data_IF_678836760771
#
_entry.id   IF_678836760771
#
_cell.length_a   1.000
_cell.length_b   1.000
_cell.length_c   1.000
_cell.angle_alpha   90.00
_cell.angle_beta   90.00
_cell.angle_gamma   90.00
#
_symmetry.space_group_name_H-M   'P 1'
#
loop_
_entity.id
_entity.type
_entity.pdbx_description
1 polymer ?
#
# COMPACT_ATOMS: atom_id res chain seq x y z
N UNK A 1 16.45 -24.17 -64.66
CA UNK A 1 17.68 -23.76 -63.64
C UNK A 1 16.30 -22.61 -63.10
N UNK A 2 17.00 -22.50 -61.56
CA UNK A 2 16.61 -21.59 -60.31
C UNK A 2 15.47 -21.08 -59.98
N UNK A 3 15.01 -22.73 -58.97
CA UNK A 3 14.16 -22.26 -57.59
C UNK A 3 14.20 -20.90 -57.42
N UNK A 4 12.89 -20.33 -57.23
CA UNK A 4 12.87 -19.13 -55.66
C UNK A 4 11.67 -20.27 -55.24
N UNK A 5 12.49 -19.95 -53.99
CA UNK A 5 12.20 -19.98 -52.58
C UNK A 5 10.94 -19.04 -51.99
N UNK A 6 9.73 -19.66 -51.55
CA UNK A 6 9.21 -19.12 -50.32
C UNK A 6 9.18 -17.77 -49.43
N UNK A 7 8.78 -16.89 -49.51
CA UNK A 7 8.61 -15.61 -48.44
C UNK A 7 6.54 -15.57 -48.52
N UNK A 8 5.98 -16.21 -48.00
CA UNK A 8 5.35 -15.97 -47.57
C UNK A 8 4.44 -16.77 -46.10
N UNK A 9 5.24 -17.21 -45.14
CA UNK A 9 4.51 -17.66 -43.89
C UNK A 9 5.31 -16.84 -42.00
N UNK A 10 5.44 -15.67 -42.57
CA UNK A 10 5.90 -15.03 -41.57
C UNK A 10 4.95 -13.68 -41.21
N UNK A 11 3.77 -13.98 -41.25
CA UNK A 11 2.51 -12.42 -41.10
C UNK A 11 1.64 -13.20 -40.04
N UNK A 12 1.59 -14.48 -38.96
CA UNK A 12 1.10 -14.61 -38.46
C UNK A 12 1.88 -15.22 -36.45
N UNK A 13 2.03 -14.04 -36.08
CA UNK A 13 3.14 -14.19 -34.80
C UNK A 13 3.23 -12.98 -34.38
N UNK A 14 2.24 -11.58 -34.40
CA UNK A 14 2.09 -10.49 -33.93
C UNK A 14 0.80 -10.27 -33.44
N UNK A 15 0.07 -11.46 -32.95
CA UNK A 15 -1.11 -11.13 -31.73
C UNK A 15 -0.47 -11.36 -30.51
N UNK A 16 0.58 -10.43 -30.03
CA UNK A 16 0.78 -10.45 -28.72
C UNK A 16 -0.20 -10.14 -28.19
N UNK A 17 -1.14 -10.69 -27.30
CA UNK A 17 -1.95 -10.56 -26.29
C UNK A 17 -1.45 -9.12 -25.41
N UNK A 18 -1.51 -7.94 -25.70
CA UNK A 18 -1.17 -7.21 -24.49
C UNK A 18 -2.51 -7.44 -23.44
N UNK A 19 -1.92 -8.06 -22.34
CA UNK A 19 -2.35 -8.36 -21.08
C UNK A 19 -1.93 -6.90 -20.64
N UNK A 20 -3.02 -6.07 -20.67
CA UNK A 20 -2.99 -4.66 -19.97
C UNK A 20 -3.19 -5.33 -18.92
N UNK A 21 -1.66 -5.77 -17.80
CA UNK A 21 -1.80 -5.78 -16.17
C UNK A 21 -2.20 -4.12 -16.15
N UNK A 22 -3.51 -4.75 -15.45
CA UNK A 22 -4.25 -3.17 -15.51
C UNK A 22 -3.63 -2.90 -13.61
N UNK A 23 -2.35 -2.34 -13.79
CA UNK A 23 -1.49 -2.25 -12.31
C UNK A 23 -2.69 -1.19 -11.58
N UNK A 24 -3.34 -1.88 -10.47
CA UNK A 24 -4.02 -1.46 -9.57
C UNK A 24 -2.72 0.16 -8.84
N UNK A 25 -3.11 1.02 -9.51
CA UNK A 25 -1.88 1.99 -9.28
C UNK A 25 -2.53 3.09 -7.82
N UNK A 26 -3.02 2.24 -7.35
CA UNK A 26 -3.81 3.05 -6.42
C UNK A 26 -2.87 3.71 -5.10
N UNK A 27 -2.37 4.41 -4.75
CA UNK A 27 -1.84 5.55 -3.79
C UNK A 27 -2.79 5.67 -3.19
N UNK A 28 -2.64 5.71 -1.90
CA UNK A 28 -3.57 5.45 -0.49
C UNK A 28 -3.16 6.87 0.45
N UNK A 29 -3.45 7.83 0.81
CA UNK A 29 -3.23 8.94 1.17
C UNK A 29 -3.43 8.96 2.94
N UNK A 30 -3.65 10.30 3.55
CA UNK A 30 -3.87 10.74 4.73
C UNK A 30 -5.42 10.40 5.42
N UNK A 31 -6.13 10.66 4.06
CA UNK A 31 -7.62 11.01 4.20
C UNK A 31 -8.36 9.42 4.01
N UNK A 32 -7.94 8.68 3.29
CA UNK A 32 -8.67 6.92 3.15
C UNK A 32 -8.01 6.84 1.35
N UNK A 33 -8.19 8.34 0.85
CA UNK A 33 -8.72 8.20 -0.87
C UNK A 33 -7.44 8.33 -1.47
N UNK A 34 -7.61 7.82 -3.09
CA UNK A 34 -6.45 7.44 -3.94
C UNK A 34 -5.78 8.88 -4.29
N UNK A 35 -4.35 9.21 -4.12
CA UNK A 35 -3.39 10.16 -4.53
C UNK A 35 -3.55 10.17 -5.83
N UNK A 36 -3.67 12.05 -6.33
CA UNK A 36 -3.08 12.04 -7.40
C UNK A 36 -2.17 13.13 -7.60
N UNK A 37 -0.78 13.11 -8.48
CA UNK A 37 0.17 13.90 -8.12
C UNK A 37 0.28 14.31 -9.90
N UNK A 38 -0.19 15.14 -10.41
CA UNK A 38 -0.27 15.63 -11.77
C UNK A 38 -0.24 17.08 -12.41
N UNK A 39 -0.51 18.31 -11.08
CA UNK A 39 -0.35 19.14 -11.32
C UNK A 39 0.52 20.08 -10.36
N UNK A 40 0.82 20.99 -10.20
CA UNK A 40 1.31 21.57 -9.15
C UNK A 40 0.68 22.16 -8.09
N UNK A 41 -0.44 22.31 -8.20
CA UNK A 41 -1.11 22.63 -6.93
C UNK A 41 -1.61 21.25 -5.84
N UNK A 42 -1.52 20.10 -6.92
CA UNK A 42 -1.08 18.70 -5.92
C UNK A 42 0.23 18.52 -5.28
N UNK A 43 1.01 19.52 -5.41
CA UNK A 43 2.70 19.22 -3.95
C UNK A 43 2.22 20.10 -2.94
N UNK A 44 0.88 20.90 -3.09
CA UNK A 44 0.42 21.71 -1.69
C UNK A 44 -0.58 20.70 -0.67
N UNK A 45 -1.35 19.76 -1.76
CA UNK A 45 -2.22 19.63 -0.78
C UNK A 45 -2.04 19.08 0.72
N UNK A 46 -2.83 19.32 1.40
CA UNK A 46 -2.73 19.16 2.54
C UNK A 46 -2.50 17.45 3.13
N UNK A 47 -3.22 16.38 2.05
CA UNK A 47 -3.52 15.36 2.50
C UNK A 47 -2.28 14.57 1.52
N UNK A 48 -1.08 15.44 1.01
CA UNK A 48 0.25 14.78 0.62
C UNK A 48 0.84 15.26 1.90
N UNK A 49 0.88 15.78 2.68
CA UNK A 49 1.54 16.51 3.41
C UNK A 49 2.84 15.33 4.65
N UNK A 50 1.82 14.00 4.69
CA UNK A 50 2.65 13.29 5.03
C UNK A 50 2.86 11.79 4.51
N UNK A 51 3.35 12.65 2.92
CA UNK A 51 3.50 11.43 2.11
C UNK A 51 2.16 10.71 2.10
N UNK A 52 2.57 9.52 1.22
CA UNK A 52 1.42 8.67 0.70
C UNK A 52 2.38 7.08 0.35
N UNK A 53 1.47 5.92 0.39
CA UNK A 53 2.20 4.45 0.25
C UNK A 53 1.38 3.75 -0.89
N UNK A 54 2.06 2.69 -1.41
CA UNK A 54 1.59 1.45 -1.75
C UNK A 54 1.81 0.31 -0.98
N UNK A 55 1.12 -0.43 -0.72
CA UNK A 55 1.09 -1.73 -0.68
C UNK A 55 0.77 -3.14 -1.64
N UNK A 56 1.77 -3.77 -1.54
CA UNK A 56 1.03 -5.54 -2.51
C UNK A 56 1.55 -6.47 -1.59
N UNK A 57 0.68 -7.00 -0.82
CA UNK A 57 0.80 -8.02 -0.39
C UNK A 57 1.40 -9.48 -1.85
N UNK A 58 2.72 -9.89 -1.57
CA UNK A 58 3.08 -11.11 -2.79
C UNK A 58 3.33 -12.50 -2.46
N UNK A 59 3.54 -12.81 -1.24
CA UNK A 59 3.14 -13.96 -0.45
C UNK A 59 2.61 -14.35 0.49
N UNK A 60 1.61 -15.46 0.62
CA UNK A 60 1.61 -15.71 1.73
C UNK A 60 1.84 -17.36 2.20
N UNK A 61 1.85 -17.54 3.50
CA UNK A 61 2.52 -19.19 3.63
C UNK A 61 0.88 -19.43 4.99
N UNK A 62 0.65 -20.77 5.30
CA UNK A 62 -0.14 -20.86 6.55
C UNK A 62 1.07 -22.26 7.17
N UNK A 63 1.33 -21.86 8.57
CA UNK A 63 2.26 -22.73 9.13
C UNK A 63 1.41 -23.66 9.85
N UNK A 64 1.99 -24.78 10.24
CA UNK A 64 1.56 -26.27 10.78
C UNK A 64 1.16 -25.69 12.18
N UNK A 65 1.24 -24.75 12.52
CA UNK A 65 0.75 -24.28 13.89
C UNK A 65 -0.71 -23.19 13.85
N UNK A 66 -1.12 -23.03 12.23
CA UNK A 66 -2.85 -22.41 12.02
C UNK A 66 -2.54 -20.63 12.17
N UNK A 67 -0.74 -20.24 11.94
CA UNK A 67 -0.83 -18.94 11.53
C UNK A 67 -0.43 -18.30 9.82
N UNK A 68 -0.74 -17.53 9.48
CA UNK A 68 -0.79 -17.10 8.42
C UNK A 68 0.35 -15.77 8.10
N UNK A 69 1.63 -15.97 7.32
CA UNK A 69 2.44 -15.95 7.06
C UNK A 69 2.09 -14.92 5.90
N UNK A 70 2.43 -13.68 6.17
CA UNK A 70 1.95 -12.54 4.58
C UNK A 70 3.42 -11.12 4.60
N UNK A 71 3.69 -11.82 3.10
CA UNK A 71 5.39 -10.85 3.02
C UNK A 71 4.01 -9.68 2.03
N UNK A 72 4.61 -8.73 2.47
CA UNK A 72 4.20 -7.10 1.88
C UNK A 72 5.52 -6.29 1.68
N UNK A 73 5.19 -5.69 0.56
CA UNK A 73 6.28 -4.60 0.19
C UNK A 73 5.47 -3.59 0.21
N UNK A 74 5.95 -2.59 0.85
CA UNK A 74 5.50 -1.25 0.82
C UNK A 74 6.28 -0.01 0.11
N UNK A 75 5.59 0.97 -0.63
CA UNK A 75 6.29 1.31 -1.08
C UNK A 75 6.04 2.97 -1.23
N UNK A 76 6.88 3.54 -0.04
CA UNK A 76 6.22 5.41 -0.07
C UNK A 76 7.02 5.94 -0.78
N UNK A 77 5.75 7.12 -0.54
CA UNK A 77 6.20 8.46 -1.78
C UNK A 77 5.55 9.42 -1.28
N UNK A 78 5.97 10.76 -1.65
CA UNK A 78 5.59 11.86 -1.84
C UNK A 78 5.05 12.82 -3.39
N UNK A 79 4.23 13.49 -3.14
CA UNK A 79 3.66 14.59 -4.58
C UNK A 79 4.77 15.63 -4.58
N UNK A 80 5.52 16.02 -5.59
CA UNK A 80 6.64 17.09 -5.40
C UNK A 80 6.87 17.21 -7.19
N UNK A 81 7.62 18.82 -7.41
CA UNK A 81 7.89 19.53 -8.38
C UNK A 81 9.18 18.97 -8.74
N UNK A 82 9.92 18.47 -9.48
CA UNK A 82 11.28 18.67 -10.04
C UNK A 82 11.08 18.73 -11.24
N UNK A 83 11.90 19.90 -11.71
CA UNK A 83 12.18 20.81 -12.99
C UNK A 83 11.05 21.00 -13.67
N UNK A 84 9.83 21.50 -13.02
CA UNK A 84 8.68 21.57 -13.47
C UNK A 84 8.00 20.18 -14.21
N UNK A 85 8.26 19.19 -13.49
CA UNK A 85 7.82 17.87 -13.54
C UNK A 85 7.08 17.61 -12.25
N UNK A 86 5.80 17.58 -12.37
CA UNK A 86 4.79 17.36 -11.17
C UNK A 86 4.88 15.42 -11.16
N UNK A 87 5.21 14.69 -9.83
CA UNK A 87 5.34 13.01 -9.76
C UNK A 87 5.38 12.99 -8.53
N UNK A 88 4.99 11.51 -8.23
CA UNK A 88 5.63 11.00 -7.21
C UNK A 88 7.19 10.43 -7.32
N UNK A 89 7.72 10.98 -6.24
CA UNK A 89 8.85 10.68 -5.77
C UNK A 89 9.56 9.71 -4.70
N UNK A 90 9.71 9.19 -4.78
CA UNK A 90 10.35 8.13 -3.26
C UNK A 90 10.53 9.25 -2.28
N UNK A 91 10.11 8.88 -0.89
CA UNK A 91 9.99 9.28 -0.20
C UNK A 91 9.47 8.56 1.01
N UNK A 92 10.86 8.38 2.01
CA UNK A 92 10.75 7.62 3.42
C UNK A 92 9.77 7.95 4.64
N UNK A 93 9.11 7.13 4.97
CA UNK A 93 8.04 7.25 5.99
C UNK A 93 8.43 7.89 7.33
N UNK A 94 9.47 8.44 7.49
CA UNK A 94 9.87 9.04 8.79
C UNK A 94 11.02 10.14 8.00
N UNK A 95 11.40 10.51 7.07
CA UNK A 95 12.00 11.50 6.20
C UNK A 95 11.20 12.93 6.15
N UNK A 96 11.64 13.82 7.68
CA UNK A 96 11.53 15.07 7.69
C UNK A 96 11.37 15.68 6.38
N UNK A 97 10.09 16.54 6.20
CA UNK A 97 9.95 17.50 4.87
C UNK A 97 9.83 18.63 4.85
N UNK A 98 10.16 19.76 4.18
CA UNK A 98 9.68 21.30 4.67
C UNK A 98 9.19 21.53 3.36
N UNK A 99 7.87 22.05 3.32
CA UNK A 99 6.78 22.35 2.10
C UNK A 99 5.81 23.92 2.26
N UNK A 100 5.04 23.80 1.39
CA UNK A 100 4.32 24.95 1.74
C UNK A 100 2.65 24.17 2.07
N UNK A 101 1.81 25.27 2.87
CA UNK A 101 0.13 25.03 3.12
C UNK A 101 -0.30 25.95 3.07
N UNK A 102 -1.23 26.02 2.31
CA UNK A 102 -2.37 27.39 2.13
C UNK A 102 -3.39 27.58 3.46
N UNK A 103 -2.45 28.86 3.63
CA UNK A 103 -2.83 28.77 5.36
C UNK A 103 -4.35 29.21 5.28
N UNK A 104 -5.14 29.72 6.27
CA UNK A 104 -6.53 30.22 6.35
C UNK A 104 -6.07 32.04 6.29
N UNK A 105 -5.17 32.64 6.13
CA UNK A 105 -4.64 33.56 6.30
C UNK A 105 -4.21 34.13 4.63
N UNK A 106 -4.90 32.97 3.65
CA UNK A 106 -5.02 33.08 2.33
C UNK A 106 -3.46 33.19 1.66
N UNK A 107 -2.79 32.82 2.44
CA UNK A 107 -1.22 32.69 2.13
C UNK A 107 -0.17 31.43 2.20
N UNK A 108 0.42 31.39 1.42
CA UNK A 108 0.95 29.95 1.52
C UNK A 108 2.25 29.95 3.19
N UNK A 109 2.12 29.43 4.07
CA UNK A 109 3.42 29.34 4.96
C UNK A 109 4.20 28.18 5.09
N UNK A 110 5.32 28.08 5.02
CA UNK A 110 6.50 27.24 5.01
C UNK A 110 6.17 26.41 6.03
N UNK A 111 6.15 25.53 5.77
CA UNK A 111 5.62 24.04 7.45
C UNK A 111 7.09 23.24 7.18
N UNK A 112 7.80 23.04 8.50
CA UNK A 112 8.49 21.44 8.68
C UNK A 112 7.29 20.16 9.36
N UNK A 113 7.50 19.13 8.39
CA UNK A 113 6.64 17.88 8.96
C UNK A 113 7.80 17.02 9.33
N UNK A 114 7.67 16.84 10.46
CA UNK A 114 8.84 16.04 11.04
C UNK A 114 7.94 14.48 11.38
N UNK A 115 8.21 13.53 11.15
CA UNK A 115 7.71 12.19 11.69
C UNK A 115 8.51 11.40 12.71
N UNK A 116 7.99 11.41 13.72
CA UNK A 116 8.83 10.90 14.98
C UNK A 116 8.24 9.48 14.91
N UNK A 117 7.22 9.15 14.74
CA UNK A 117 7.31 7.27 14.50
C UNK A 117 6.63 7.09 13.24
N UNK A 118 6.37 5.96 12.61
CA UNK A 118 5.55 5.08 11.54
C UNK A 118 5.66 3.63 11.70
N UNK A 119 4.27 3.23 11.70
CA UNK A 119 3.79 1.90 12.33
C UNK A 119 3.15 1.43 11.00
N UNK A 120 3.16 0.20 10.86
CA UNK A 120 2.21 -0.52 10.21
C UNK A 120 1.52 -1.12 10.64
N UNK A 121 0.00 -1.15 10.94
CA UNK A 121 -1.16 -1.51 11.48
C UNK A 121 -2.10 -2.43 10.90
N UNK A 122 -1.96 -3.71 11.09
CA UNK A 122 -3.03 -4.51 10.66
C UNK A 122 -4.46 -4.76 11.54
N UNK A 123 -5.60 -5.24 10.64
CA UNK A 123 -6.84 -5.20 11.32
C UNK A 123 -7.56 -5.79 11.10
N UNK A 124 -8.25 -6.82 11.67
CA UNK A 124 -9.63 -7.09 11.07
C UNK A 124 -10.82 -6.75 10.03
N UNK A 125 -11.00 -7.16 9.22
CA UNK A 125 -11.90 -6.49 8.04
C UNK A 125 -13.61 -6.81 9.15
N UNK A 126 -14.35 -5.47 8.68
CA UNK A 126 -15.49 -5.06 9.32
C UNK A 126 -15.61 -4.91 11.08
N UNK A 127 -14.70 -4.94 11.82
CA UNK A 127 -14.63 -5.02 12.98
C UNK A 127 -13.60 -4.00 14.15
N UNK A 128 -12.70 -3.68 13.13
CA UNK A 128 -11.48 -2.65 13.64
C UNK A 128 -10.85 -3.13 14.60
N UNK A 129 -10.46 -4.52 14.62
CA UNK A 129 -9.68 -5.18 15.85
C UNK A 129 -8.02 -5.49 15.25
N UNK A 130 -7.77 -4.82 15.91
CA UNK A 130 -6.14 -4.95 15.56
C UNK A 130 -5.24 -5.99 15.87
N UNK A 131 -4.51 -6.72 14.70
CA UNK A 131 -3.99 -7.92 14.33
C UNK A 131 -2.86 -7.85 14.94
N UNK A 132 -2.14 -6.84 14.48
CA UNK A 132 -0.73 -6.94 14.48
C UNK A 132 -0.11 -5.69 14.10
N UNK A 133 1.16 -5.10 14.63
CA UNK A 133 1.59 -3.51 14.80
C UNK A 133 2.94 -3.71 14.69
N UNK A 134 3.64 -3.21 13.45
CA UNK A 134 5.07 -3.67 13.64
C UNK A 134 6.20 -1.93 13.20
N UNK A 135 6.92 -1.71 13.14
CA UNK A 135 7.80 -0.56 13.07
C UNK A 135 7.83 -0.39 11.79
N UNK A 136 7.91 0.81 11.15
CA UNK A 136 8.59 0.85 9.46
C UNK A 136 10.01 1.74 9.78
N UNK A 137 11.17 1.41 8.72
CA UNK A 137 12.07 1.81 8.76
C UNK A 137 11.85 3.10 8.03
N UNK A 138 13.17 3.97 8.05
CA UNK A 138 13.42 5.40 7.13
C UNK A 138 14.06 4.65 5.83
N UNK A 139 13.16 4.11 4.90
CA UNK A 139 13.36 3.35 3.53
C UNK A 139 12.08 3.80 2.84
N UNK A 140 12.09 3.85 1.48
CA UNK A 140 11.15 4.58 0.71
C UNK A 140 10.58 3.25 0.35
N UNK A 141 11.12 2.16 0.06
CA UNK A 141 10.61 0.40 -0.13
C UNK A 141 11.17 -0.10 1.09
N UNK A 142 10.32 -1.24 1.52
CA UNK A 142 10.51 -1.92 2.12
C UNK A 142 9.10 -2.99 2.37
N UNK A 143 10.40 -4.40 2.38
CA UNK A 143 9.42 -5.42 3.07
C UNK A 143 8.91 -5.82 4.35
N UNK A 144 7.94 -6.10 4.72
CA UNK A 144 7.02 -6.26 5.86
C UNK A 144 6.37 -7.61 6.10
N UNK A 145 6.97 -8.65 7.35
CA UNK A 145 6.01 -9.66 7.57
C UNK A 145 5.10 -9.63 8.44
N UNK A 146 3.80 -9.59 7.96
CA UNK A 146 2.72 -10.18 9.24
C UNK A 146 2.67 -11.52 9.55
N UNK A 147 2.12 -12.15 10.55
CA UNK A 147 1.77 -13.47 11.17
C UNK A 147 0.87 -12.99 12.22
N UNK A 148 -0.05 -13.56 11.68
CA UNK A 148 -0.98 -13.71 12.61
C UNK A 148 -2.46 -14.75 12.27
N UNK A 149 -3.26 -15.02 13.72
CA UNK A 149 -3.69 -16.29 13.12
C UNK A 149 -4.82 -16.26 12.15
N UNK A 150 -4.74 -17.86 11.52
CA UNK A 150 -5.66 -17.94 10.31
C UNK A 150 -6.84 -17.56 10.89
N UNK A 151 -7.85 -18.27 11.81
CA UNK A 151 -8.82 -18.30 12.68
C UNK A 151 -9.23 -16.44 12.54
N UNK A 152 -8.70 -15.25 12.85
CA UNK A 152 -8.53 -14.31 13.29
C UNK A 152 -8.96 -13.46 11.89
N UNK A 153 -9.10 -14.15 10.64
CA UNK A 153 -8.47 -13.64 9.19
C UNK A 153 -10.01 -13.91 8.34
N UNK A 154 -10.57 -14.92 8.98
CA UNK A 154 -11.63 -15.94 8.28
C UNK A 154 -12.98 -15.04 9.11
N UNK A 155 -14.33 -15.64 8.63
CA UNK A 155 -15.85 -15.31 8.95
C UNK A 155 -16.27 -16.70 9.75
N UNK A 156 -16.99 -17.14 11.01
CA UNK A 156 -17.68 -18.04 11.27
C UNK A 156 -18.16 -19.01 10.28
N UNK A 157 -18.52 -18.63 9.18
CA UNK A 157 -19.06 -18.97 7.83
C UNK A 157 -17.86 -19.65 6.72
N UNK A 158 -17.03 -19.09 7.26
CA UNK A 158 -15.69 -19.49 6.37
C UNK A 158 -15.13 -20.70 7.25
N UNK A 159 -14.95 -20.48 8.33
CA UNK A 159 -14.56 -21.96 9.42
C UNK A 159 -15.60 -22.81 9.18
N UNK A 160 -16.67 -23.00 8.55
CA UNK A 160 -17.86 -24.13 8.63
C UNK A 160 -17.46 -24.25 7.31
N UNK A 161 -16.99 -23.93 5.79
CA UNK A 161 -16.88 -24.25 4.43
C UNK A 161 -15.82 -24.78 4.51
N UNK A 162 -14.04 -24.39 4.91
CA UNK A 162 -13.33 -25.55 5.37
C UNK A 162 -13.25 -26.49 6.15
N UNK A 163 -14.24 -26.35 7.13
CA UNK A 163 -14.74 -28.11 7.46
C UNK A 163 -15.31 -29.09 6.63
N UNK A 164 -16.35 -28.71 5.89
CA UNK A 164 -16.97 -29.02 4.65
C UNK A 164 -15.83 -29.64 3.67
N UNK A 165 -14.76 -29.20 3.26
CA UNK A 165 -13.38 -29.10 2.38
C UNK A 165 -13.45 -28.15 1.26
N UNK A 166 -14.48 -26.99 1.71
CA UNK A 166 -14.99 -26.08 0.57
C UNK A 166 -13.31 -24.72 0.66
N UNK A 167 -13.50 -23.92 -0.18
CA UNK A 167 -12.74 -22.99 -0.25
C UNK A 167 -13.08 -21.97 1.12
N UNK A 168 -12.62 -21.34 1.83
CA UNK A 168 -12.70 -20.23 2.46
C UNK A 168 -12.41 -18.98 2.23
N UNK A 169 -13.00 -17.61 2.50
CA UNK A 169 -11.71 -16.57 2.17
C UNK A 169 -11.36 -15.91 3.55
N UNK A 170 -10.38 -15.62 3.65
CA UNK A 170 -9.66 -14.59 4.28
C UNK A 170 -9.11 -13.44 4.04
N UNK A 171 -9.67 -12.28 5.15
CA UNK A 171 -9.21 -10.91 4.41
C UNK A 171 -9.19 -9.89 5.73
N UNK A 172 -8.12 -8.80 5.94
CA UNK A 172 -8.09 -7.99 6.34
C UNK A 172 -7.31 -6.30 5.94
N UNK A 173 -7.26 -5.69 6.46
CA UNK A 173 -7.13 -4.25 6.55
C UNK A 173 -5.35 -3.58 6.88
N UNK A 174 -4.53 -3.63 6.18
CA UNK A 174 -3.15 -2.69 6.35
C UNK A 174 -3.72 -1.07 6.45
N UNK A 175 -2.86 -0.62 7.09
CA UNK A 175 -3.17 0.85 7.66
C UNK A 175 -1.48 1.60 8.00
N UNK A 176 -1.31 2.09 7.29
CA UNK A 176 -0.10 3.40 8.14
C UNK A 176 -0.39 4.20 8.90
N UNK A 177 0.07 3.90 10.32
CA UNK A 177 0.14 5.19 11.15
C UNK A 177 1.39 5.96 11.45
N UNK A 178 1.24 7.24 11.65
CA UNK A 178 2.67 8.51 12.12
C UNK A 178 1.85 8.91 13.04
N UNK A 179 2.90 9.43 14.00
CA UNK A 179 3.03 10.51 14.43
C UNK A 179 3.76 11.43 14.17
N UNK A 180 3.37 12.56 13.95
CA UNK A 180 4.29 13.79 13.08
C UNK A 180 4.05 14.86 13.95
N UNK A 181 4.96 15.68 13.60
CA UNK A 181 5.09 17.14 14.40
C UNK A 181 5.37 18.34 13.21
N UNK A 182 4.06 19.09 12.74
CA UNK A 182 4.54 20.13 12.24
C UNK A 182 4.35 21.20 12.82
N UNK A 183 5.75 22.37 12.20
CA UNK A 183 6.26 23.26 12.63
C UNK A 183 6.13 24.68 11.55
N UNK A 184 5.64 25.73 12.29
CA UNK A 184 5.34 26.60 11.14
C UNK A 184 6.46 27.32 11.39
N UNK A 185 7.41 27.52 10.24
CA UNK A 185 8.81 27.90 10.17
C UNK A 185 8.68 29.44 10.59
N UNK A 186 7.61 30.28 10.23
CA UNK A 186 7.25 31.49 10.52
C UNK A 186 6.84 32.04 11.57
N UNK A 187 6.40 31.29 12.18
CA UNK A 187 5.07 31.57 13.14
C UNK A 187 5.23 30.98 14.76
N UNK A 188 6.62 30.52 14.96
CA UNK A 188 6.84 29.80 15.89
C UNK A 188 5.81 29.08 16.92
N UNK A 189 5.49 28.29 15.88
CA UNK A 189 4.06 27.33 16.17
C UNK A 189 4.37 25.69 15.94
N UNK A 190 4.36 25.22 16.91
CA UNK A 190 4.56 23.50 17.15
C UNK A 190 3.23 22.90 17.70
N UNK A 191 2.63 22.12 16.48
CA UNK A 191 1.86 20.79 16.96
C UNK A 191 2.07 19.28 16.65
N UNK A 192 1.82 18.78 17.63
CA UNK A 192 1.65 17.24 17.36
C UNK A 192 0.27 16.62 17.14
N UNK A 193 0.42 15.69 15.91
CA UNK A 193 -0.22 14.96 15.28
C UNK A 193 -0.57 13.52 15.13
N UNK A 194 -1.71 12.98 15.04
CA UNK A 194 -1.35 11.43 14.18
C UNK A 194 -1.97 11.13 13.13
N UNK A 195 -1.31 11.09 11.89
CA UNK A 195 -1.79 10.83 10.78
C UNK A 195 -1.92 9.29 10.51
N UNK A 196 -3.23 8.67 9.77
CA UNK A 196 -3.95 7.84 9.16
C UNK A 196 -3.54 7.69 7.58
N UNK A 197 -2.90 6.96 7.18
CA UNK A 197 -2.87 6.76 5.73
C UNK A 197 -4.11 5.38 5.64
N UNK A 198 -4.38 6.08 4.56
CA UNK A 198 -5.84 5.45 3.96
C UNK A 198 -5.31 3.42 3.89
N UNK A 199 -5.87 3.14 4.18
CA UNK A 199 -6.33 1.11 4.14
C UNK A 199 -6.42 0.81 2.80
N UNK A 200 -5.14 -0.68 3.29
CA UNK A 200 -5.72 -1.22 1.64
C UNK A 200 -6.31 -2.56 2.21
N UNK A 201 -7.06 -3.34 1.70
CA UNK A 201 -7.75 -4.55 1.91
C UNK A 201 -7.03 -5.66 1.30
N UNK A 202 -6.50 -6.64 1.76
CA UNK A 202 -5.99 -7.90 1.56
C UNK A 202 -6.49 -9.18 1.67
N UNK A 203 -6.76 -9.42 0.17
CA UNK A 203 -7.48 -10.94 0.26
C UNK A 203 -6.81 -12.01 -0.04
N UNK A 204 -7.42 -13.26 0.34
CA UNK A 204 -6.40 -14.55 -0.38
C UNK A 204 -8.05 -15.67 0.14
N UNK A 205 -7.62 -16.76 -0.66
CA UNK A 205 -8.34 -17.99 -0.30
C UNK A 205 -7.84 -18.69 0.28
N UNK A 206 -8.50 -19.72 0.90
CA UNK A 206 -7.93 -21.14 1.60
C UNK A 206 -8.51 -21.89 1.38
N UNK A 207 -7.94 -23.09 1.05
CA UNK A 207 -7.98 -24.31 0.94
C UNK A 207 -7.66 -25.61 1.74
N UNK A 208 -8.30 -26.66 1.91
CA UNK A 208 -7.45 -27.98 2.22
C UNK A 208 -6.33 -28.88 1.70
N UNK A 209 -5.86 -29.03 1.53
CA UNK A 209 -4.61 -29.83 0.72
C UNK A 209 -4.53 -31.19 1.54
N UNK A 210 -5.06 -32.19 2.05
CA UNK A 210 -4.89 -33.36 2.73
C UNK A 210 -5.13 -32.96 4.44
N UNK A 211 -4.25 -32.57 5.41
CA UNK A 211 -3.78 -32.21 6.27
C UNK A 211 -3.26 -31.03 6.65
N UNK A 212 -2.68 -30.19 5.67
CA UNK A 212 -2.45 -29.21 5.18
C UNK A 212 -4.05 -27.90 5.17
N UNK A 213 -3.39 -26.84 5.42
CA UNK A 213 -3.82 -25.52 4.75
C UNK A 213 -2.74 -25.18 4.07
N UNK A 214 -3.73 -24.63 2.66
CA UNK A 214 -2.95 -23.70 1.42
C UNK A 214 -3.53 -22.13 1.63
N UNK A 215 -2.66 -21.37 1.31
CA UNK A 215 -3.31 -20.17 1.05
C UNK A 215 -3.08 -19.66 -0.47
N UNK A 216 -3.78 -18.71 -1.47
CA UNK A 216 -3.57 -17.78 -1.96
C UNK A 216 -3.93 -16.55 -2.06
N UNK A 217 -3.24 -15.65 -2.59
CA UNK A 217 -3.48 -14.06 -2.53
C UNK A 217 -4.33 -14.09 -3.95
N UNK A 218 -5.19 -12.68 -3.67
CA UNK A 218 -6.26 -12.40 -4.59
C UNK A 218 -5.94 -11.25 -5.42
#
# INVERSE_FOLDING_TARGET
MKMRTSLLALLALFTASTQASTNISTTKVSDGTVAVCKKGYDVHKRSNLNGVYRAKAHKINITEDGMAEIDLILIFQRCASNDGKVGFISHSPLKKVETQVYGLDKKFNDIEVNTESAVIKAYKDGVYKLLQENNLKDKSVQAQRLTVPVESLISDMDKKELELGNKAQGSFDIMIQKQVRLENLSKNYSMRTTSNLGAFRIRFDIERNGETLEATLK
#
